data_IF_399754146365
#
_entry.id   IF_399754146365
#
_cell.length_a   1.000
_cell.length_b   1.000
_cell.length_c   1.000
_cell.angle_alpha   90.00
_cell.angle_beta   90.00
_cell.angle_gamma   90.00
#
_symmetry.space_group_name_H-M   'P 1'
#
loop_
_entity.id
_entity.type
_entity.pdbx_description
1 polymer ?
#
# COMPACT_ATOMS: atom_id res chain seq x y z
N UNK A 1 -23.22 -24.66 36.16
CA UNK A 1 -22.73 -23.96 35.14
C UNK A 1 -23.51 -23.00 34.40
N UNK A 2 -23.71 -21.83 34.25
CA UNK A 2 -24.89 -20.84 33.78
C UNK A 2 -24.12 -21.04 32.09
N UNK A 3 -25.26 -21.49 31.63
CA UNK A 3 -25.05 -21.65 30.00
C UNK A 3 -25.33 -19.98 29.56
N UNK A 4 -24.34 -19.96 28.78
CA UNK A 4 -24.20 -18.70 28.23
C UNK A 4 -25.37 -18.36 27.43
N UNK A 5 -26.18 -16.92 27.32
CA UNK A 5 -27.08 -16.71 26.10
C UNK A 5 -26.63 -16.58 25.17
N UNK A 6 -26.90 -17.06 23.85
CA UNK A 6 -26.68 -17.68 22.90
C UNK A 6 -25.67 -18.30 22.56
N UNK A 7 -26.50 -19.77 22.75
CA UNK A 7 -26.47 -21.36 22.29
C UNK A 7 -26.30 -21.76 21.41
N UNK A 8 -25.52 -22.60 20.84
CA UNK A 8 -25.70 -22.97 19.70
C UNK A 8 -27.43 -23.44 18.42
N UNK A 9 -26.83 -22.28 17.61
CA UNK A 9 -28.78 -22.30 16.92
C UNK A 9 -28.98 -23.56 16.90
N UNK A 10 -30.30 -23.92 17.35
CA UNK A 10 -31.12 -25.19 17.08
C UNK A 10 -32.55 -24.56 16.38
N UNK A 11 -33.52 -25.86 15.82
CA UNK A 11 -34.50 -25.38 15.17
C UNK A 11 -35.39 -24.62 16.32
N UNK A 12 -35.37 -24.85 17.64
CA UNK A 12 -36.41 -24.74 18.27
C UNK A 12 -36.51 -23.17 18.91
N UNK A 13 -34.74 -22.60 18.95
CA UNK A 13 -34.31 -21.31 19.44
C UNK A 13 -34.67 -20.38 17.76
N UNK A 14 -34.56 -20.84 16.74
CA UNK A 14 -34.44 -20.12 15.47
C UNK A 14 -35.38 -18.83 15.81
N UNK A 15 -36.92 -18.93 16.11
CA UNK A 15 -37.82 -18.35 15.70
C UNK A 15 -37.80 -17.28 16.86
N UNK A 16 -37.44 -17.43 18.21
CA UNK A 16 -37.19 -16.78 19.62
C UNK A 16 -35.73 -15.91 19.05
N UNK A 17 -34.86 -16.00 18.36
CA UNK A 17 -33.53 -15.10 18.25
C UNK A 17 -34.14 -14.54 16.77
N UNK A 18 -34.64 -14.95 15.73
CA UNK A 18 -35.62 -13.87 15.33
C UNK A 18 -36.41 -12.77 15.44
N UNK A 19 -36.93 -13.49 16.28
CA UNK A 19 -38.10 -11.90 16.85
C UNK A 19 -37.51 -10.90 18.03
N UNK A 20 -36.14 -11.40 18.80
CA UNK A 20 -35.35 -10.84 19.29
C UNK A 20 -34.20 -9.87 18.61
N UNK A 21 -34.15 -10.13 17.41
CA UNK A 21 -33.26 -9.75 16.43
C UNK A 21 -34.04 -8.57 15.81
N UNK A 22 -35.44 -8.57 15.59
CA UNK A 22 -35.77 -7.54 15.07
C UNK A 22 -36.04 -6.27 15.67
N UNK A 23 -36.14 -6.28 16.71
CA UNK A 23 -36.24 -5.43 17.89
C UNK A 23 -34.99 -4.54 18.21
N UNK A 24 -34.12 -5.85 18.86
CA UNK A 24 -32.68 -5.20 19.14
C UNK A 24 -31.85 -4.52 17.86
N UNK A 25 -31.88 -5.27 16.45
CA UNK A 25 -31.49 -4.90 14.85
C UNK A 25 -31.30 -3.82 14.98
N UNK A 26 -32.24 -2.93 14.86
CA UNK A 26 -32.60 -1.47 14.15
C UNK A 26 -31.63 -0.24 14.93
N UNK A 27 -31.32 -0.94 16.61
CA UNK A 27 -30.72 0.19 17.44
C UNK A 27 -29.05 -0.26 17.54
N UNK A 28 -29.08 -1.31 17.43
CA UNK A 28 -27.77 -2.31 17.32
C UNK A 28 -27.15 -1.98 16.10
N UNK A 29 -27.35 -1.94 14.76
CA UNK A 29 -27.73 -1.71 13.41
C UNK A 29 -26.29 -0.31 12.80
N UNK A 30 -26.82 0.37 13.76
CA UNK A 30 -25.82 1.72 13.60
C UNK A 30 -24.25 1.34 14.55
N UNK A 31 -24.38 0.89 15.37
CA UNK A 31 -22.81 0.45 16.18
C UNK A 31 -21.89 -0.69 15.27
N UNK A 32 -23.04 -1.49 14.81
CA UNK A 32 -22.43 -2.45 13.78
C UNK A 32 -21.83 -2.07 12.77
N UNK A 33 -22.47 -0.78 12.22
CA UNK A 33 -22.10 -0.08 11.40
C UNK A 33 -20.64 0.01 11.05
N UNK A 34 -21.15 1.11 12.13
CA UNK A 34 -19.22 1.84 13.02
C UNK A 34 -18.33 1.07 13.19
N UNK A 35 -18.54 -0.29 13.71
CA UNK A 35 -17.83 -1.18 14.37
C UNK A 35 -16.72 -1.75 12.92
N UNK A 36 -18.14 -2.19 12.17
CA UNK A 36 -17.00 -2.48 11.01
C UNK A 36 -15.92 -1.16 9.90
N UNK A 37 -16.75 -0.09 10.10
CA UNK A 37 -16.09 0.96 9.34
C UNK A 37 -14.66 1.27 10.31
N UNK A 38 -14.70 0.97 11.51
CA UNK A 38 -13.54 1.72 12.20
C UNK A 38 -12.18 0.49 12.05
N UNK A 39 -12.33 -0.60 12.25
CA UNK A 39 -11.82 -1.72 11.44
C UNK A 39 -11.58 -1.72 10.12
N UNK A 40 -11.82 -1.52 9.51
CA UNK A 40 -11.70 -1.39 8.18
C UNK A 40 -10.77 -0.06 7.98
N UNK A 41 -11.16 1.02 8.45
CA UNK A 41 -10.32 1.92 8.04
C UNK A 41 -8.95 2.14 8.83
N UNK A 42 -9.07 1.18 10.48
CA UNK A 42 -7.97 0.97 10.81
C UNK A 42 -7.05 -0.25 9.65
N UNK A 43 -7.30 -0.65 9.00
CA UNK A 43 -7.14 -1.53 8.50
C UNK A 43 -5.72 -0.97 7.43
N UNK A 44 -6.94 -0.06 6.50
CA UNK A 44 -6.36 0.74 5.47
C UNK A 44 -5.67 1.52 5.67
N UNK A 45 -5.57 2.17 6.82
CA UNK A 45 -4.12 3.35 7.91
C UNK A 45 -3.32 2.04 7.85
N UNK A 46 -3.06 1.13 7.79
CA UNK A 46 -2.20 0.35 8.36
C UNK A 46 -1.56 -0.05 7.09
N UNK A 47 -2.50 -0.03 5.97
CA UNK A 47 -1.44 -0.99 4.71
C UNK A 47 -1.19 0.38 3.82
N UNK A 48 -1.92 1.41 4.25
CA UNK A 48 -1.24 2.92 3.61
C UNK A 48 0.46 3.61 4.08
N UNK A 49 0.08 3.05 5.53
CA UNK A 49 1.25 3.62 6.18
C UNK A 49 3.07 2.49 5.80
N UNK A 50 2.36 1.16 5.58
CA UNK A 50 3.50 0.26 5.03
C UNK A 50 3.67 0.69 3.39
N UNK A 51 3.02 1.21 3.08
CA UNK A 51 3.03 1.87 1.14
C UNK A 51 3.91 3.02 1.38
N UNK A 52 3.61 4.28 2.13
CA UNK A 52 3.74 5.44 2.31
C UNK A 52 3.11 6.14 1.59
N UNK A 53 1.90 5.62 1.11
CA UNK A 53 1.17 6.58 0.62
C UNK A 53 -0.35 6.94 1.22
N UNK A 54 -1.20 8.30 0.84
CA UNK A 54 -2.22 8.78 1.23
C UNK A 54 -2.94 7.28 1.46
N UNK A 55 -4.09 7.07 2.17
CA UNK A 55 -5.23 6.53 2.62
C UNK A 55 -6.55 6.27 1.10
N UNK A 56 -6.34 7.32 0.20
CA UNK A 56 -7.29 7.43 -0.98
C UNK A 56 -6.72 7.17 -1.71
N UNK A 57 -5.17 6.91 -2.30
CA UNK A 57 -4.48 6.25 -3.10
C UNK A 57 -4.39 4.75 -3.23
N UNK A 58 -4.37 4.50 -1.55
CA UNK A 58 -4.52 2.94 -1.15
C UNK A 58 -4.94 1.58 -2.64
N UNK A 59 -5.75 2.14 -2.75
CA UNK A 59 -6.87 1.39 -4.27
C UNK A 59 -5.92 1.35 -5.49
N UNK A 60 -4.84 2.56 -6.15
CA UNK A 60 -3.92 2.33 -7.00
C UNK A 60 -2.92 1.52 -6.78
N UNK A 61 -2.49 0.74 -5.73
CA UNK A 61 -1.80 -0.43 -5.13
C UNK A 61 -1.96 -1.39 -4.50
N UNK A 62 -2.60 -2.42 -5.59
CA UNK A 62 -2.73 -3.92 -5.36
C UNK A 62 -1.70 -5.28 -5.72
N UNK A 63 -2.07 -6.08 -4.98
CA UNK A 63 -1.27 -7.03 -5.48
C UNK A 63 -0.22 -7.66 -4.50
N UNK A 64 0.98 -8.28 -5.11
CA UNK A 64 1.80 -8.81 -4.21
C UNK A 64 3.56 -7.47 -4.10
N UNK A 65 3.12 -6.60 -5.13
CA UNK A 65 4.12 -5.36 -5.80
C UNK A 65 3.47 -4.59 -5.44
N UNK A 66 2.28 -4.27 -4.86
CA UNK A 66 1.78 -2.88 -4.20
C UNK A 66 2.71 -1.58 -3.90
N UNK A 67 3.68 -2.24 -2.66
CA UNK A 67 4.51 -1.47 -2.24
C UNK A 67 5.55 -0.85 -2.90
N UNK A 68 6.61 -1.87 -3.90
CA UNK A 68 7.07 -1.27 -5.13
C UNK A 68 6.44 -0.98 -6.37
N UNK A 69 5.52 -0.85 -6.59
CA UNK A 69 4.46 0.17 -6.86
C UNK A 69 4.60 1.82 -6.46
N UNK A 70 4.16 1.81 -5.39
CA UNK A 70 3.78 2.86 -4.54
C UNK A 70 5.30 3.75 -4.41
N UNK A 71 6.42 2.87 -4.22
CA UNK A 71 7.80 3.57 -4.03
C UNK A 71 8.56 4.17 -5.78
N UNK A 72 8.19 3.13 -6.59
CA UNK A 72 8.42 3.80 -7.96
C UNK A 72 7.55 4.97 -8.17
N UNK A 73 6.16 5.02 -7.70
CA UNK A 73 5.15 6.55 -7.67
C UNK A 73 6.28 7.82 -6.92
N UNK A 74 6.58 7.02 -6.20
CA UNK A 74 6.94 7.88 -5.24
C UNK A 74 8.39 8.85 -6.06
N UNK A 75 9.21 7.97 -6.44
CA UNK A 75 10.36 7.72 -7.06
C UNK A 75 10.29 8.57 -8.22
N UNK A 76 9.12 8.67 -8.86
CA UNK A 76 9.05 9.63 -10.20
C UNK A 76 8.26 10.72 -9.80
N UNK A 77 7.58 11.38 -8.93
CA UNK A 77 7.40 12.18 -8.41
C UNK A 77 9.01 13.02 -7.58
N UNK A 78 9.47 12.49 -7.06
CA UNK A 78 10.69 13.09 -6.68
C UNK A 78 11.95 13.22 -7.58
N UNK A 79 11.85 12.52 -8.63
CA UNK A 79 12.59 12.69 -9.64
C UNK A 79 12.09 13.99 -10.67
N UNK A 80 10.62 14.26 -10.92
CA UNK A 80 10.31 15.66 -11.53
C UNK A 80 10.64 16.46 -10.08
N UNK A 81 10.69 16.68 -8.47
CA UNK A 81 10.79 17.81 -8.07
C UNK A 81 12.59 17.70 -7.85
N UNK A 82 13.34 16.95 -8.52
CA UNK A 82 14.89 17.28 -8.59
C UNK A 82 14.86 18.14 -10.04
N UNK A 83 14.17 17.84 -11.39
CA UNK A 83 14.43 18.69 -12.01
C UNK A 83 13.59 19.99 -11.70
N UNK A 84 12.70 20.15 -11.56
CA UNK A 84 12.15 21.52 -11.02
C UNK A 84 12.80 22.23 -9.66
N UNK A 85 13.56 21.74 -8.64
CA UNK A 85 14.46 22.46 -7.96
C UNK A 85 15.87 22.94 -8.45
N UNK A 86 16.38 22.22 -9.40
CA UNK A 86 17.56 21.83 -10.13
C UNK A 86 17.82 23.59 -10.01
N UNK A 87 19.03 24.19 -9.92
CA UNK A 87 19.20 25.32 -10.47
C UNK A 87 20.93 25.77 -11.10
N UNK A 88 21.43 26.81 -11.95
CA UNK A 88 22.67 26.77 -12.52
C UNK A 88 23.22 25.80 -13.55
N UNK A 89 24.49 24.93 -13.08
CA UNK A 89 25.57 24.67 -13.64
C UNK A 89 24.93 22.88 -13.82
N UNK A 90 24.00 22.42 -12.27
CA UNK A 90 23.72 21.10 -11.99
C UNK A 90 22.83 20.77 -12.46
N UNK A 91 21.43 22.02 -13.37
CA UNK A 91 20.42 21.39 -14.01
C UNK A 91 20.51 20.37 -14.80
N UNK A 92 21.82 20.38 -15.62
CA UNK A 92 22.39 19.47 -16.83
C UNK A 92 21.96 18.32 -16.34
N UNK A 93 22.96 18.11 -15.43
CA UNK A 93 23.57 16.89 -14.44
C UNK A 93 21.74 16.45 -13.69
N UNK A 94 21.28 16.76 -13.55
CA UNK A 94 19.65 16.42 -12.83
C UNK A 94 19.06 15.80 -13.59
N UNK A 95 18.61 17.08 -14.82
CA UNK A 95 18.08 16.52 -16.07
C UNK A 95 18.27 15.16 -16.53
N UNK A 96 19.48 15.20 -17.25
CA UNK A 96 20.05 13.69 -17.10
C UNK A 96 19.89 12.60 -16.40
N UNK A 97 20.47 12.47 -15.51
CA UNK A 97 19.92 11.33 -14.12
C UNK A 97 18.42 11.27 -13.79
N UNK A 98 17.86 12.27 -14.57
CA UNK A 98 15.83 11.68 -14.01
C UNK A 98 15.90 11.39 -15.04
N UNK A 99 15.89 11.93 -15.94
CA UNK A 99 15.80 10.92 -17.72
C UNK A 99 16.32 9.73 -17.93
N UNK A 100 17.11 9.13 -16.83
CA UNK A 100 17.77 7.86 -16.82
C UNK A 100 17.25 7.06 -15.94
N UNK A 101 16.69 7.61 -14.66
CA UNK A 101 16.12 7.08 -13.69
C UNK A 101 14.76 7.00 -13.84
N UNK A 102 14.35 7.91 -14.72
CA UNK A 102 12.86 7.72 -14.85
C UNK A 102 12.60 5.82 -15.95
N UNK A 103 13.53 6.04 -16.95
CA UNK A 103 13.54 5.03 -17.88
C UNK A 103 13.69 3.87 -16.97
N UNK A 104 14.28 4.31 -15.93
CA UNK A 104 14.62 2.61 -15.25
C UNK A 104 13.04 2.42 -13.92
N UNK A 105 13.02 3.42 -13.75
CA UNK A 105 11.57 3.18 -13.09
C UNK A 105 10.64 2.43 -13.89
N UNK A 106 10.75 2.49 -14.91
CA UNK A 106 9.65 2.12 -16.23
C UNK A 106 9.93 0.46 -16.82
N UNK A 107 11.51 0.44 -16.50
CA UNK A 107 11.63 -1.21 -16.95
C UNK A 107 11.40 -1.62 -15.79
N UNK A 108 11.56 -1.31 -13.89
CA UNK A 108 11.12 -1.53 -13.06
C UNK A 108 9.36 -1.94 -12.55
N UNK A 109 8.89 -1.11 -12.74
CA UNK A 109 7.48 -1.58 -13.30
C UNK A 109 7.23 -3.03 -13.98
N UNK A 110 7.81 -2.88 -14.93
CA UNK A 110 7.33 -3.72 -15.92
C UNK A 110 8.17 -4.99 -15.39
N UNK A 111 9.05 -5.29 -14.73
CA UNK A 111 9.88 -6.33 -14.02
C UNK A 111 8.75 -7.03 -12.54
N UNK A 112 7.86 -5.87 -12.12
CA UNK A 112 7.26 -5.94 -11.01
C UNK A 112 5.61 -6.78 -11.49
N UNK A 113 5.26 -6.17 -12.72
CA UNK A 113 4.28 -6.99 -13.09
C UNK A 113 4.77 -8.36 -13.89
N UNK A 114 5.81 -8.35 -14.49
CA UNK A 114 6.23 -9.76 -14.75
C UNK A 114 6.18 -10.83 -13.69
N UNK A 115 7.21 -10.38 -12.78
CA UNK A 115 6.59 -11.14 -10.95
C UNK A 115 5.53 -11.57 -10.52
N UNK A 116 4.65 -11.11 -10.65
CA UNK A 116 3.45 -11.04 -10.37
C UNK A 116 2.65 -12.62 -11.01
N UNK A 117 3.43 -12.85 -12.16
CA UNK A 117 2.67 -14.20 -12.65
C UNK A 117 3.91 -15.64 -12.36
N UNK A 118 4.79 -15.02 -11.72
CA UNK A 118 5.84 -16.04 -11.15
C UNK A 118 5.36 -16.53 -10.26
N UNK A 119 5.96 -18.72 -9.77
CA UNK A 119 5.54 -18.68 -8.34
C UNK A 119 6.54 -18.31 -7.17
N UNK A 120 5.91 -18.98 -5.79
CA UNK A 120 6.13 -17.29 -5.27
C UNK A 120 7.37 -17.00 -4.71
N UNK A 121 8.20 -18.54 -4.55
CA UNK A 121 9.69 -17.86 -4.42
C UNK A 121 10.51 -17.63 -5.56
N UNK A 122 10.36 -17.46 -7.01
CA UNK A 122 10.86 -16.81 -7.79
C UNK A 122 10.10 -15.32 -8.03
N UNK A 123 8.92 -15.12 -7.76
CA UNK A 123 8.14 -13.95 -7.41
C UNK A 123 8.55 -13.08 -6.20
N UNK A 124 9.26 -13.54 -5.17
CA UNK A 124 9.47 -12.92 -3.66
C UNK A 124 11.33 -12.52 -4.55
N UNK A 125 11.99 -13.32 -5.09
CA UNK A 125 13.49 -13.42 -5.62
C UNK A 125 13.71 -11.81 -6.28
N UNK A 126 12.36 -11.85 -7.14
CA UNK A 126 12.72 -10.78 -8.29
C UNK A 126 12.25 -9.43 -7.68
N UNK A 127 10.61 -9.44 -6.85
CA UNK A 127 10.69 -8.11 -5.96
C UNK A 127 11.65 -7.84 -5.02
N UNK A 128 12.47 -8.73 -4.57
CA UNK A 128 13.74 -8.24 -3.62
C UNK A 128 15.40 -7.58 -4.80
N UNK A 129 14.97 -8.15 -6.02
CA UNK A 129 16.05 -7.42 -6.87
C UNK A 129 15.59 -6.09 -7.29
N UNK A 130 14.37 -5.79 -7.85
CA UNK A 130 13.43 -4.96 -7.69
C UNK A 130 13.75 -3.55 -6.89
N UNK A 131 13.67 -4.15 -5.83
CA UNK A 131 13.62 -3.41 -3.87
C UNK A 131 15.08 -2.59 -3.76
N UNK A 132 15.72 -3.70 -4.32
CA UNK A 132 17.56 -3.19 -4.08
C UNK A 132 17.74 -1.65 -5.45
N UNK A 133 16.98 -2.23 -6.31
CA UNK A 133 17.31 -1.24 -7.40
C UNK A 133 16.74 0.27 -6.71
N UNK A 134 15.47 0.27 -6.31
CA UNK A 134 15.07 1.18 -5.95
C UNK A 134 16.12 1.92 -4.86
N UNK A 135 16.17 1.21 -3.81
CA UNK A 135 17.14 2.08 -2.67
C UNK A 135 18.20 2.70 -3.17
N UNK A 136 18.81 1.91 -4.90
CA UNK A 136 20.11 2.68 -5.37
C UNK A 136 19.67 4.02 -5.85
N UNK A 137 18.48 4.06 -6.58
CA UNK A 137 18.05 4.95 -6.89
C UNK A 137 17.21 6.25 -5.88
N UNK A 138 16.73 5.75 -4.97
CA UNK A 138 16.64 6.63 -3.72
C UNK A 138 18.09 7.10 -2.93
N UNK A 139 18.53 6.84 -3.00
CA UNK A 139 20.36 6.95 -2.10
C UNK A 139 20.87 7.73 -3.13
N UNK A 140 20.66 7.37 -4.29
CA UNK A 140 21.29 8.68 -5.25
C UNK A 140 20.55 10.47 -5.76
N UNK A 141 19.25 9.72 -5.31
CA UNK A 141 18.06 10.92 -5.33
C UNK A 141 18.51 11.76 -4.35
N UNK A 142 18.73 11.01 -3.07
CA UNK A 142 19.17 11.84 -1.78
C UNK A 142 20.80 12.58 -1.58
N UNK A 143 21.38 11.96 -2.20
CA UNK A 143 23.21 12.90 -2.59
C UNK A 143 22.55 14.10 -3.55
N UNK A 144 21.73 13.97 -4.36
CA UNK A 144 21.30 15.05 -5.60
C UNK A 144 20.83 16.14 -4.89
N UNK A 145 19.92 15.44 -4.06
CA UNK A 145 19.08 17.00 -2.94
C UNK A 145 19.86 17.13 -1.60
N UNK A 146 21.28 16.58 -1.70
CA UNK A 146 22.44 17.40 -0.61
C UNK A 146 22.24 16.32 0.81
N UNK A 147 21.08 15.24 0.62
CA UNK A 147 20.77 14.37 2.21
C UNK A 147 22.05 13.91 2.02
N UNK A 148 23.26 13.31 3.46
CA UNK A 148 24.28 12.51 3.05
C UNK A 148 23.43 11.15 3.16
N UNK A 149 24.15 10.58 2.39
CA UNK A 149 23.71 8.91 3.04
C UNK A 149 24.76 8.16 3.20
N UNK A 150 24.70 7.38 4.55
CA UNK A 150 26.35 7.01 4.95
C UNK A 150 26.01 5.49 4.63
#
# INVERSE_FOLDING_TARGET
MKKGEFGTVTPGNAKKIVGIAKIVGPVLLPFALRAVSTVRESYDRSRARKLGVPVDDLGKFTGHGASLHARIAGDSVALRDLREQSTGEERGHARTYADQAEARLAQLTSAVRAAERMPSPRRRSAHRAVDQELSRIESELLTRFGVPTG
#
